data_IF_669118594708
#
_entry.id   IF_669118594708
#
_cell.length_a   1.000
_cell.length_b   1.000
_cell.length_c   1.000
_cell.angle_alpha   90.00
_cell.angle_beta   90.00
_cell.angle_gamma   90.00
#
_symmetry.space_group_name_H-M   'P 1'
#
loop_
_entity.id
_entity.type
_entity.pdbx_description
1 polymer ?
#
# COMPACT_ATOMS: atom_id res chain seq x y z
N UNK A 1 27.66 -26.06 41.80
CA UNK A 1 27.07 -27.14 42.22
C UNK A 1 26.24 -27.98 40.90
N UNK A 2 26.60 -28.96 39.76
CA UNK A 2 27.16 -30.15 39.82
C UNK A 2 27.55 -30.00 38.21
N UNK A 3 28.68 -30.62 38.38
CA UNK A 3 29.30 -31.98 38.44
C UNK A 3 28.69 -32.90 37.22
N UNK A 4 29.29 -33.17 36.21
CA UNK A 4 29.74 -34.71 35.51
C UNK A 4 28.97 -35.60 35.29
N UNK A 5 28.95 -36.21 33.95
CA UNK A 5 28.66 -37.15 33.15
C UNK A 5 28.77 -37.31 31.73
N UNK A 6 30.14 -37.60 30.87
CA UNK A 6 30.71 -38.97 30.65
C UNK A 6 29.91 -40.07 30.38
N UNK A 7 29.58 -40.56 28.47
CA UNK A 7 29.09 -41.77 28.21
C UNK A 7 29.62 -42.01 27.15
N UNK A 8 30.85 -42.74 27.03
CA UNK A 8 31.49 -43.25 26.04
C UNK A 8 30.91 -44.57 25.35
N UNK A 9 30.39 -45.04 24.40
CA UNK A 9 30.16 -45.71 24.15
C UNK A 9 30.75 -46.25 22.84
N UNK A 10 32.32 -46.80 22.67
CA UNK A 10 32.85 -47.56 21.18
C UNK A 10 31.66 -48.64 21.05
N UNK A 11 31.51 -48.89 19.97
CA UNK A 11 30.63 -50.44 19.42
C UNK A 11 31.18 -50.36 17.98
N UNK A 12 31.64 -51.02 17.55
CA UNK A 12 31.79 -51.87 16.64
C UNK A 12 31.94 -51.31 14.89
N UNK A 13 33.82 -51.16 14.64
CA UNK A 13 33.89 -51.45 13.80
C UNK A 13 33.51 -52.79 12.80
N UNK A 14 32.47 -52.80 11.96
CA UNK A 14 32.26 -54.04 10.71
C UNK A 14 32.50 -53.33 9.50
N UNK A 15 33.78 -53.89 8.83
CA UNK A 15 34.66 -53.57 8.02
C UNK A 15 32.84 -54.17 6.95
N UNK A 16 32.30 -54.05 6.14
CA UNK A 16 31.93 -54.38 5.03
C UNK A 16 32.14 -53.82 4.00
N UNK A 17 33.77 -54.33 3.37
CA UNK A 17 33.68 -53.70 1.85
C UNK A 17 32.52 -53.65 1.07
N UNK A 18 31.71 -52.63 0.67
CA UNK A 18 31.12 -51.97 -0.54
C UNK A 18 32.14 -50.65 -0.63
N UNK A 19 32.52 -51.41 -2.48
CA UNK A 19 32.71 -50.10 -3.24
C UNK A 19 32.37 -49.09 -3.36
N UNK A 20 32.17 -47.65 -2.81
CA UNK A 20 31.95 -46.82 -2.81
C UNK A 20 32.06 -46.15 -4.10
N UNK A 21 30.80 -46.80 -5.21
CA UNK A 21 31.04 -45.51 -6.74
C UNK A 21 30.85 -44.00 -5.92
N UNK A 22 32.25 -43.09 -6.02
CA UNK A 22 31.76 -42.03 -5.42
C UNK A 22 30.78 -41.60 -7.18
N UNK A 23 29.64 -41.29 -6.58
CA UNK A 23 28.82 -40.39 -7.35
C UNK A 23 29.13 -39.16 -7.15
N UNK A 24 29.85 -38.79 -8.08
CA UNK A 24 30.41 -37.41 -8.14
C UNK A 24 29.07 -36.41 -8.47
N UNK A 25 28.54 -35.62 -7.66
CA UNK A 25 27.29 -34.91 -8.20
C UNK A 25 27.41 -33.97 -9.60
N UNK A 26 26.65 -34.42 -11.00
CA UNK A 26 26.56 -33.92 -11.60
C UNK A 26 26.32 -32.59 -11.63
N UNK A 27 27.29 -31.28 -11.38
CA UNK A 27 26.91 -30.12 -11.24
C UNK A 27 25.95 -29.76 -12.70
N UNK A 28 24.53 -29.45 -12.79
CA UNK A 28 24.05 -28.82 -14.13
C UNK A 28 24.79 -27.54 -14.36
N UNK A 29 25.89 -27.51 -15.23
CA UNK A 29 26.23 -26.44 -15.62
C UNK A 29 25.24 -26.03 -16.96
N UNK A 30 24.21 -25.63 -16.74
CA UNK A 30 23.54 -24.77 -18.09
C UNK A 30 24.10 -23.21 -17.62
N UNK A 31 25.39 -23.23 -18.59
CA UNK A 31 25.44 -22.11 -18.70
C UNK A 31 24.55 -21.18 -19.31
N UNK A 32 23.85 -20.69 -18.83
CA UNK A 32 22.92 -19.55 -20.07
C UNK A 32 23.58 -18.32 -20.50
N UNK A 33 23.85 -18.14 -21.89
CA UNK A 33 24.39 -17.28 -22.34
C UNK A 33 23.77 -15.93 -21.99
N UNK A 34 24.58 -15.03 -20.94
CA UNK A 34 23.92 -13.77 -20.64
C UNK A 34 23.47 -12.88 -21.75
N UNK A 35 23.37 -12.95 -22.90
CA UNK A 35 22.90 -12.06 -24.04
C UNK A 35 21.10 -12.53 -24.04
N UNK A 36 21.24 -13.91 -23.74
CA UNK A 36 19.84 -14.33 -23.64
C UNK A 36 19.04 -13.69 -22.43
N UNK A 37 19.61 -13.66 -21.33
CA UNK A 37 18.90 -13.26 -20.06
C UNK A 37 18.82 -11.85 -20.15
N UNK A 38 19.75 -10.91 -20.84
CA UNK A 38 19.53 -9.63 -21.14
C UNK A 38 18.27 -9.10 -22.05
N UNK A 39 18.20 -9.93 -22.82
CA UNK A 39 16.73 -9.87 -24.08
C UNK A 39 15.70 -10.03 -23.00
N UNK A 40 15.40 -10.81 -22.10
CA UNK A 40 14.29 -11.46 -21.39
C UNK A 40 14.37 -10.37 -20.55
N UNK A 41 15.04 -9.47 -19.90
CA UNK A 41 15.34 -8.61 -18.68
C UNK A 41 14.64 -7.38 -19.42
N UNK A 42 14.85 -7.53 -20.39
CA UNK A 42 14.27 -6.04 -21.15
C UNK A 42 12.89 -6.05 -21.74
N UNK A 43 12.67 -7.34 -22.04
CA UNK A 43 11.47 -7.71 -22.76
C UNK A 43 10.39 -7.23 -21.65
N UNK A 44 10.52 -7.52 -20.67
CA UNK A 44 10.08 -7.82 -19.26
C UNK A 44 9.57 -6.16 -18.70
N UNK A 45 10.60 -5.70 -18.62
CA UNK A 45 10.91 -4.29 -18.35
C UNK A 45 9.86 -3.40 -19.15
N UNK A 46 10.62 -3.33 -20.82
CA UNK A 46 9.02 -2.59 -21.52
C UNK A 46 7.89 -3.00 -21.86
N UNK A 47 7.36 -4.65 -21.18
CA UNK A 47 6.02 -4.86 -20.71
C UNK A 47 5.66 -4.25 -19.48
N UNK A 48 6.65 -4.13 -18.66
CA UNK A 48 5.67 -3.34 -17.19
C UNK A 48 5.84 -2.00 -17.62
N UNK A 49 6.83 -1.42 -17.86
CA UNK A 49 6.45 0.21 -17.88
C UNK A 49 5.33 0.52 -19.12
N UNK A 50 4.71 -0.16 -20.07
CA UNK A 50 3.34 -0.33 -20.78
C UNK A 50 2.50 -0.25 -19.77
N UNK A 51 2.32 -0.79 -18.83
CA UNK A 51 1.09 -1.51 -17.71
C UNK A 51 1.43 -0.29 -16.49
N UNK A 52 2.67 0.12 -16.53
CA UNK A 52 2.76 1.69 -15.79
C UNK A 52 1.69 2.72 -16.64
N UNK A 53 2.28 3.17 -17.57
CA UNK A 53 1.38 4.03 -18.07
C UNK A 53 -0.21 3.39 -18.17
N UNK A 54 -0.49 2.37 -18.65
CA UNK A 54 -2.16 2.06 -18.30
C UNK A 54 -2.58 2.61 -16.83
N UNK A 55 -1.66 2.18 -15.80
CA UNK A 55 -2.06 2.19 -14.47
C UNK A 55 -1.77 4.03 -13.98
N UNK A 56 -1.10 4.85 -14.29
CA UNK A 56 -0.82 6.16 -14.68
C UNK A 56 -2.48 6.84 -15.08
N UNK A 57 -2.86 6.57 -15.65
CA UNK A 57 -4.01 7.19 -16.18
C UNK A 57 -5.45 6.33 -15.19
N UNK A 58 -5.16 5.00 -14.64
CA UNK A 58 -6.16 5.00 -13.18
C UNK A 58 -6.25 6.05 -12.49
N UNK A 59 -5.07 5.77 -11.92
CA UNK A 59 -4.45 6.59 -10.70
C UNK A 59 -5.08 8.01 -10.66
N UNK A 60 -5.18 9.00 -12.05
CA UNK A 60 -5.58 10.20 -12.27
C UNK A 60 -7.08 10.19 -11.98
N UNK A 61 -7.50 9.23 -12.92
CA UNK A 61 -9.18 9.24 -12.66
C UNK A 61 -9.75 8.85 -11.48
N UNK A 62 -8.90 7.93 -10.71
CA UNK A 62 -9.77 7.95 -9.40
C UNK A 62 -9.22 8.93 -8.31
N UNK A 63 -8.52 9.44 -8.72
CA UNK A 63 -7.38 10.54 -7.84
C UNK A 63 -9.42 11.78 -8.05
N UNK A 64 -9.14 11.92 -9.50
CA UNK A 64 -10.07 12.63 -9.64
C UNK A 64 -11.58 12.22 -8.87
N UNK A 65 -12.16 11.52 -9.36
CA UNK A 65 -13.15 10.51 -9.00
C UNK A 65 -13.62 10.80 -7.16
N UNK A 66 -12.81 10.75 -6.53
CA UNK A 66 -12.33 10.56 -5.41
C UNK A 66 -12.59 12.11 -4.39
N UNK A 67 -11.55 13.00 -5.19
CA UNK A 67 -11.76 13.83 -4.92
C UNK A 67 -13.14 14.58 -5.06
N UNK A 68 -14.13 14.70 -6.28
CA UNK A 68 -15.20 15.36 -6.35
C UNK A 68 -16.45 15.02 -5.54
N UNK A 69 -16.18 12.82 -5.12
CA UNK A 69 -16.93 12.62 -4.13
C UNK A 69 -16.76 13.29 -2.48
N UNK A 70 -15.58 13.52 -1.84
CA UNK A 70 -15.16 14.05 -1.03
C UNK A 70 -15.34 15.95 -0.85
N UNK A 71 -15.13 16.09 -1.72
CA UNK A 71 -15.78 17.84 -1.90
C UNK A 71 -17.35 17.72 -1.86
N UNK A 72 -18.10 16.79 -2.24
CA UNK A 72 -19.63 16.90 -2.07
C UNK A 72 -19.95 16.69 -0.62
N UNK A 73 -19.49 15.70 -0.13
CA UNK A 73 -19.72 15.25 1.52
C UNK A 73 -19.45 16.28 1.92
N UNK A 74 -18.44 17.27 2.10
CA UNK A 74 -17.76 18.50 3.30
C UNK A 74 -18.94 19.05 2.52
N UNK A 75 -19.14 19.45 1.41
CA UNK A 75 -20.25 20.42 0.95
C UNK A 75 -21.76 20.20 1.88
N UNK A 76 -21.98 19.13 1.74
CA UNK A 76 -23.43 18.27 2.18
C UNK A 76 -23.27 18.55 3.54
N UNK A 77 -21.88 18.69 4.67
CA UNK A 77 -21.62 17.93 6.04
C UNK A 77 -21.95 19.62 6.25
N UNK A 78 -21.12 21.07 5.32
CA UNK A 78 -21.38 22.02 5.94
C UNK A 78 -22.49 22.68 5.83
N UNK A 79 -23.57 22.73 4.66
CA UNK A 79 -24.57 22.81 4.46
C UNK A 79 -25.71 22.54 5.23
N UNK A 80 -25.41 21.21 6.11
CA UNK A 80 -26.05 19.96 7.31
C UNK A 80 -25.95 21.07 8.22
N UNK A 81 -25.03 21.56 9.03
CA UNK A 81 -24.10 22.31 9.91
C UNK A 81 -24.76 23.49 10.12
N UNK A 82 -24.82 24.52 9.13
CA UNK A 82 -25.68 25.89 8.55
C UNK A 82 -27.21 26.03 9.00
N UNK A 83 -27.62 24.68 8.17
CA UNK A 83 -29.16 25.03 8.36
C UNK A 83 -29.11 24.29 10.02
N UNK A 84 -28.81 23.31 10.77
CA UNK A 84 -28.95 23.22 12.21
C UNK A 84 -28.64 24.52 12.90
N UNK A 85 -27.51 24.79 12.56
CA UNK A 85 -27.22 26.29 13.62
C UNK A 85 -28.37 27.46 13.45
N UNK A 86 -28.91 28.00 12.40
CA UNK A 86 -30.30 28.44 12.13
C UNK A 86 -31.55 28.01 12.64
N UNK A 87 -31.54 26.73 13.31
CA UNK A 87 -32.43 26.38 14.10
C UNK A 87 -32.26 26.06 15.36
N UNK A 88 -30.96 26.55 15.60
CA UNK A 88 -30.37 26.60 17.11
C UNK A 88 -29.83 25.35 18.02
N UNK A 89 -29.21 24.24 17.11
CA UNK A 89 -28.54 23.66 17.55
C UNK A 89 -27.19 23.80 17.55
N UNK A 90 -26.70 23.09 18.84
CA UNK A 90 -25.36 23.02 19.12
C UNK A 90 -24.51 22.11 18.05
N UNK A 91 -23.60 22.93 17.10
CA UNK A 91 -22.88 22.02 15.75
C UNK A 91 -21.62 22.12 16.46
N UNK A 92 -20.97 22.73 17.39
CA UNK A 92 -19.12 22.83 17.28
C UNK A 92 -18.74 21.81 17.42
N UNK A 93 -18.89 20.71 17.45
CA UNK A 93 -18.29 19.33 17.70
C UNK A 93 -19.15 19.20 16.07
N UNK A 94 -19.37 19.05 15.53
CA UNK A 94 -19.46 18.79 14.02
C UNK A 94 -18.91 19.86 13.26
N UNK A 95 -19.02 21.16 13.36
CA UNK A 95 -18.05 22.01 12.54
C UNK A 95 -16.39 21.86 13.01
N UNK A 96 -15.97 21.15 14.02
CA UNK A 96 -14.55 20.94 14.20
C UNK A 96 -14.44 19.53 13.30
N UNK A 97 -15.17 18.82 13.50
CA UNK A 97 -14.82 17.31 12.79
C UNK A 97 -14.79 17.70 11.44
N UNK A 98 -15.61 18.60 10.82
CA UNK A 98 -15.55 18.78 9.32
C UNK A 98 -14.02 19.37 9.18
N UNK A 99 -14.01 20.10 9.88
CA UNK A 99 -12.02 20.50 9.66
C UNK A 99 -11.14 19.46 9.73
N UNK A 100 -10.81 18.75 11.11
CA UNK A 100 -10.09 16.98 10.24
C UNK A 100 -10.67 16.60 9.38
N UNK A 101 -11.72 15.96 9.14
CA UNK A 101 -12.41 15.65 8.10
C UNK A 101 -11.39 16.25 6.34
N UNK A 102 -11.62 17.49 6.43
CA UNK A 102 -10.69 17.93 5.35
C UNK A 102 -9.00 17.91 5.49
N UNK A 103 -8.75 17.94 6.60
CA UNK A 103 -7.31 17.57 6.64
C UNK A 103 -6.80 15.89 6.06
N UNK A 104 -8.11 15.08 6.34
CA UNK A 104 -7.59 13.57 5.97
C UNK A 104 -7.93 13.80 4.67
N UNK A 105 -8.60 14.49 4.34
CA UNK A 105 -9.10 14.61 2.69
C UNK A 105 -7.45 15.13 1.56
N UNK A 106 -6.94 16.27 2.54
CA UNK A 106 -5.69 17.03 2.05
C UNK A 106 -4.29 15.63 1.63
N UNK A 107 -4.37 15.22 3.30
CA UNK A 107 -3.34 14.02 3.24
C UNK A 107 -3.50 12.63 2.36
N UNK A 108 -4.84 12.56 1.95
CA UNK A 108 -5.39 11.36 0.83
C UNK A 108 -4.98 12.13 -0.95
N UNK A 109 -5.16 13.15 -1.01
CA UNK A 109 -4.45 14.15 -2.32
C UNK A 109 -3.14 14.01 -2.36
N UNK A 110 -2.16 14.52 -1.05
CA UNK A 110 -1.14 14.42 -0.70
C UNK A 110 -0.79 12.67 -1.48
N UNK A 111 -1.02 11.78 -0.96
CA UNK A 111 -0.49 10.54 -0.94
C UNK A 111 -0.72 10.41 -2.88
N UNK A 112 -2.01 10.55 -3.04
CA UNK A 112 -2.01 10.34 -4.50
C UNK A 112 -0.79 11.55 -5.86
N UNK A 113 -0.69 12.66 -5.51
CA UNK A 113 0.53 13.29 -6.11
C UNK A 113 1.89 12.51 -5.20
N UNK A 114 2.28 12.14 -4.41
CA UNK A 114 3.31 11.32 -4.27
C UNK A 114 3.11 10.10 -4.90
N UNK A 115 2.10 9.39 -5.34
CA UNK A 115 2.08 7.89 -5.71
C UNK A 115 2.24 8.62 -7.30
N UNK A 116 1.48 9.67 -7.60
CA UNK A 116 1.76 9.78 -9.06
C UNK A 116 3.33 10.18 -10.09
N UNK A 117 3.90 10.81 -9.06
CA UNK A 117 5.27 11.01 -9.30
C UNK A 117 6.14 9.90 -9.52
N UNK A 118 5.95 9.01 -8.48
CA UNK A 118 6.26 7.71 -8.56
C UNK A 118 5.97 6.74 -10.07
N UNK A 119 4.82 6.69 -10.23
CA UNK A 119 4.39 6.29 -11.58
C UNK A 119 4.98 6.79 -12.85
N UNK A 120 5.25 8.17 -12.51
CA UNK A 120 5.47 8.64 -13.70
C UNK A 120 7.09 8.38 -14.18
N UNK A 121 8.17 8.74 -13.19
CA UNK A 121 9.49 8.40 -13.12
C UNK A 121 9.74 7.13 -13.74
N UNK A 122 8.65 5.59 -13.14
CA UNK A 122 8.67 4.69 -14.15
C UNK A 122 8.39 4.18 -15.55
N UNK A 123 7.56 5.08 -15.22
CA UNK A 123 6.74 5.58 -16.99
C UNK A 123 8.20 5.98 -18.19
N UNK A 124 8.93 6.59 -17.71
CA UNK A 124 9.85 7.46 -18.23
C UNK A 124 11.17 6.12 -18.33
N UNK A 125 10.94 5.06 -17.78
CA UNK A 125 12.20 4.03 -17.54
C UNK A 125 13.06 3.39 -18.84
N UNK A 126 14.44 3.98 -18.94
CA UNK A 126 15.15 3.44 -20.18
C UNK A 126 15.75 1.87 -19.46
N UNK A 127 14.80 0.73 -20.15
CA UNK A 127 15.08 -0.72 -19.99
C UNK A 127 16.38 -1.21 -20.66
N UNK A 128 17.15 -0.26 -21.18
CA UNK A 128 18.13 -0.51 -21.72
C UNK A 128 19.47 -0.27 -20.92
N UNK A 129 19.17 0.75 -20.40
CA UNK A 129 20.48 1.31 -19.31
C UNK A 129 20.25 0.93 -18.22
N UNK A 130 19.17 0.77 -17.50
CA UNK A 130 18.97 1.06 -16.04
C UNK A 130 18.45 -0.50 -15.40
N UNK A 131 18.98 -1.43 -15.62
CA UNK A 131 18.38 -2.54 -15.56
C UNK A 131 18.58 -3.18 -13.86
N UNK A 132 18.95 -2.82 -12.95
CA UNK A 132 19.39 -3.00 -11.03
C UNK A 132 17.70 -2.28 -10.84
N UNK A 133 17.79 -1.06 -10.57
CA UNK A 133 16.77 -0.74 -9.77
C UNK A 133 15.39 -0.83 -10.00
N UNK A 134 15.01 -0.89 -10.90
CA UNK A 134 13.47 -0.98 -11.69
C UNK A 134 13.02 -1.83 -10.61
N UNK A 135 13.36 -3.42 -10.10
CA UNK A 135 12.38 -3.99 -8.97
C UNK A 135 12.10 -2.79 -7.71
N UNK A 136 13.41 -2.88 -7.15
CA UNK A 136 12.44 -1.57 -6.29
C UNK A 136 12.39 -0.39 -6.55
N UNK A 137 12.52 0.35 -7.76
CA UNK A 137 11.37 1.09 -7.92
C UNK A 137 9.87 0.25 -8.56
N UNK A 138 9.68 -0.33 -8.84
CA UNK A 138 8.20 -0.89 -8.61
C UNK A 138 7.87 -1.47 -7.28
N UNK A 139 8.85 -1.80 -6.36
CA UNK A 139 8.46 -2.28 -5.00
C UNK A 139 7.75 -0.66 -4.17
N UNK A 140 8.50 0.27 -4.54
CA UNK A 140 7.98 1.45 -3.87
C UNK A 140 6.54 2.10 -4.41
N UNK A 141 6.68 1.73 -5.92
CA UNK A 141 4.97 2.20 -6.62
C UNK A 141 4.28 1.65 -5.99
N UNK A 142 4.09 0.09 -5.93
CA UNK A 142 3.57 -0.77 -5.01
C UNK A 142 3.07 0.03 -3.35
N UNK A 143 4.03 0.14 -3.20
CA UNK A 143 4.13 0.91 -1.37
C UNK A 143 3.14 2.11 -1.71
N UNK A 144 3.30 3.00 -2.52
CA UNK A 144 2.52 4.56 -2.38
C UNK A 144 1.20 4.25 -2.72
N UNK A 145 0.64 3.28 -3.36
CA UNK A 145 -0.80 2.80 -3.69
C UNK A 145 -1.27 2.35 -2.61
N UNK A 146 -0.78 1.53 -1.79
CA UNK A 146 -0.98 1.07 -0.60
C UNK A 146 -1.77 2.50 0.55
N UNK A 147 -1.00 3.08 0.41
CA UNK A 147 -0.70 4.01 1.29
C UNK A 147 -1.54 5.22 1.06
N UNK A 148 -1.75 5.39 -0.19
CA UNK A 148 -3.02 5.94 -0.90
C UNK A 148 -4.46 5.29 -0.14
N UNK A 149 -4.64 3.47 -0.75
CA UNK A 149 -5.69 2.81 -0.10
C UNK A 149 -5.88 3.26 1.69
N UNK A 150 -4.83 3.57 2.25
CA UNK A 150 -4.65 3.72 3.54
C UNK A 150 -5.54 5.10 3.96
N UNK A 151 -4.91 5.73 3.30
CA UNK A 151 -5.44 7.14 3.53
C UNK A 151 -7.19 7.64 2.96
N UNK A 152 -7.92 6.93 1.84
CA UNK A 152 -8.67 6.82 1.45
C UNK A 152 -10.18 5.93 2.82
N UNK A 153 -9.17 5.00 3.67
CA UNK A 153 -9.91 4.25 4.42
C UNK A 153 -10.00 5.37 5.69
N UNK A 154 -9.08 6.11 6.22
CA UNK A 154 -8.68 6.66 7.09
C UNK A 154 -10.04 8.14 6.84
N UNK A 155 -10.19 8.87 5.82
CA UNK A 155 -11.02 9.41 5.72
C UNK A 155 -12.61 8.65 5.66
N UNK A 156 -12.70 7.80 5.02
CA UNK A 156 -13.77 7.20 5.27
C UNK A 156 -14.23 6.51 7.05
N UNK A 157 -13.49 5.95 7.61
CA UNK A 157 -13.29 5.62 8.84
C UNK A 157 -14.22 6.56 9.82
N UNK A 158 -13.20 7.78 9.67
CA UNK A 158 -13.31 9.00 10.10
C UNK A 158 -14.77 9.49 10.39
N UNK A 159 -15.75 9.68 9.21
CA UNK A 159 -17.12 9.90 8.85
C UNK A 159 -17.91 9.10 9.73
N UNK A 160 -17.34 7.51 9.43
CA UNK A 160 -18.26 6.57 10.14
C UNK A 160 -18.57 6.37 11.44
N UNK A 161 -17.11 6.92 12.29
CA UNK A 161 -16.90 6.80 13.62
C UNK A 161 -16.87 8.15 14.37
N UNK A 162 -16.69 9.20 13.84
CA UNK A 162 -17.16 10.68 14.32
C UNK A 162 -18.29 11.55 14.00
N UNK A 163 -18.08 11.69 12.56
CA UNK A 163 -18.71 12.70 12.19
C UNK A 163 -20.59 11.72 12.27
N UNK A 164 -20.95 10.66 11.81
CA UNK A 164 -22.19 10.14 12.00
C UNK A 164 -22.87 10.23 13.41
N UNK A 165 -22.12 9.57 14.28
CA UNK A 165 -23.02 9.76 15.75
C UNK A 165 -23.13 11.06 16.05
N UNK A 166 -21.95 12.10 16.05
CA UNK A 166 -22.30 13.57 16.14
C UNK A 166 -23.72 14.30 15.43
N UNK A 167 -24.06 13.70 14.46
CA UNK A 167 -25.06 14.22 13.97
C UNK A 167 -26.20 13.33 14.24
N UNK A 168 -26.03 12.53 14.81
CA UNK A 168 -26.89 11.27 15.54
C UNK A 168 -27.49 12.06 17.14
N UNK A 169 -26.34 12.68 17.63
CA UNK A 169 -26.68 13.20 19.13
C UNK A 169 -27.20 14.53 18.79
N UNK A 170 -26.64 15.42 17.51
CA UNK A 170 -27.51 16.65 17.65
C UNK A 170 -29.35 16.65 17.41
N UNK A 171 -29.78 15.50 16.17
CA UNK A 171 -30.81 15.41 16.34
C UNK A 171 -31.39 14.56 17.91
N UNK A 172 -31.04 15.03 18.73
CA UNK A 172 -31.45 13.99 20.01
C UNK A 172 -31.65 15.23 21.26
N UNK A 173 -30.78 16.00 20.44
CA UNK A 173 -30.97 17.60 21.41
C UNK A 173 -32.58 18.38 21.70
N UNK A 174 -32.97 18.19 20.14
CA UNK A 174 -34.46 18.30 20.24
C UNK A 174 -35.22 17.52 20.80
N UNK A 175 -34.84 16.27 20.93
CA UNK A 175 -35.79 15.25 21.76
C UNK A 175 -35.97 15.82 23.57
N UNK A 176 -35.10 16.60 24.04
CA UNK A 176 -34.76 16.91 25.20
C UNK A 176 -35.99 18.26 25.25
N UNK A 177 -35.83 19.25 24.68
CA UNK A 177 -36.38 20.21 24.41
C UNK A 177 -37.63 19.96 24.47
N UNK A 178 -38.44 19.42 23.80
CA UNK A 178 -40.09 18.81 23.42
C UNK A 178 -40.66 18.19 24.74
#
# INVERSE_FOLDING_TARGET
MRKTLLGLVAVGLLSVGGSALAFEPIKPIITIDPAIIANFSKNRCEKAVVKIGERLNKIEKYQESHMVAYQNLVDRLTALAERLKLKGYDVATLEADIVVLKEKIQSFSTQYDTCKVDVEELKDWDCATKHGDFKDQVKANRQCLKDVHLASKAVRSYYFSQIRPDIKAIRQQQAESN
#
